data_IF_088144539094
#
_entry.id   IF_088144539094
#
_cell.length_a   1.000
_cell.length_b   1.000
_cell.length_c   1.000
_cell.angle_alpha   90.00
_cell.angle_beta   90.00
_cell.angle_gamma   90.00
#
_symmetry.space_group_name_H-M   'P 1'
#
loop_
_entity.id
_entity.type
_entity.pdbx_description
1 polymer ?
#
# COMPACT_ATOMS: atom_id res chain seq x y z
N UNK A 1 6.37 -13.77 7.26
CA UNK A 1 6.55 -14.47 8.41
C UNK A 1 5.63 -14.03 9.17
N UNK A 2 5.15 -12.79 9.50
CA UNK A 2 4.19 -12.39 10.64
C UNK A 2 2.98 -13.35 10.75
N UNK A 3 1.94 -13.13 9.51
CA UNK A 3 1.61 -13.82 8.95
C UNK A 3 1.32 -15.35 9.12
N UNK A 4 2.20 -15.89 8.83
CA UNK A 4 2.47 -17.85 9.63
C UNK A 4 2.45 -18.02 10.52
N UNK A 5 3.68 -16.98 11.34
CA UNK A 5 3.88 -17.11 12.86
C UNK A 5 2.09 -17.06 13.54
N UNK A 6 1.46 -15.65 13.38
CA UNK A 6 -0.34 -15.68 14.03
C UNK A 6 -0.95 -16.47 13.67
N UNK A 7 -0.74 -17.29 12.65
CA UNK A 7 -1.49 -18.55 12.04
C UNK A 7 -1.77 -19.54 12.94
N UNK A 8 0.24 -19.94 13.00
CA UNK A 8 0.34 -21.57 13.80
C UNK A 8 -0.04 -20.90 15.58
N UNK A 9 0.16 -19.72 15.90
CA UNK A 9 -0.24 -19.37 17.28
C UNK A 9 -2.02 -19.52 17.28
N UNK A 10 -2.64 -19.64 16.43
CA UNK A 10 -4.03 -19.63 16.45
C UNK A 10 -4.91 -20.89 15.74
N UNK A 11 -3.56 -22.00 15.56
CA UNK A 11 -4.20 -22.91 14.83
C UNK A 11 -5.10 -22.81 13.78
N UNK A 12 -4.41 -21.68 13.25
CA UNK A 12 -5.13 -21.99 11.54
C UNK A 12 -4.15 -22.29 10.52
N UNK A 13 -4.86 -23.28 10.08
CA UNK A 13 -4.12 -23.57 9.01
C UNK A 13 -3.74 -22.28 7.75
N UNK A 14 -2.55 -21.99 6.93
CA UNK A 14 -2.38 -21.00 6.33
C UNK A 14 -0.94 -21.15 5.10
N UNK A 15 -2.05 -21.35 4.03
CA UNK A 15 -0.69 -21.27 2.76
C UNK A 15 -1.21 -20.60 1.71
N UNK A 16 -0.12 -20.49 0.65
CA UNK A 16 -0.05 -19.05 -0.51
C UNK A 16 -0.29 -20.03 -1.07
N UNK A 17 -1.11 -19.25 -2.50
CA UNK A 17 -1.84 -19.88 -3.73
C UNK A 17 -1.54 -18.39 -4.88
N UNK A 18 -1.48 -19.04 -6.00
CA UNK A 18 -1.47 -17.83 -6.82
C UNK A 18 -2.66 -18.07 -7.98
N UNK A 19 -3.66 -17.36 -8.90
CA UNK A 19 -4.45 -17.53 -9.56
C UNK A 19 -4.26 -18.99 -10.51
N UNK A 20 -2.97 -18.86 -11.02
CA UNK A 20 -2.90 -20.08 -11.94
C UNK A 20 -2.49 -21.25 -11.37
N UNK A 21 -2.59 -21.44 -9.43
CA UNK A 21 -2.23 -22.38 -9.06
C UNK A 21 -3.40 -23.41 -8.84
N UNK A 22 -4.57 -22.69 -9.18
CA UNK A 22 -5.82 -23.19 -9.59
C UNK A 22 -6.63 -24.31 -10.43
N UNK A 23 -7.27 -25.76 -9.66
CA UNK A 23 -7.59 -26.65 -10.43
C UNK A 23 -8.87 -26.12 -10.54
N UNK A 24 -9.48 -25.32 -11.52
CA UNK A 24 -11.53 -25.62 -11.61
C UNK A 24 -11.95 -26.60 -11.44
N UNK A 25 -11.36 -27.62 -12.59
CA UNK A 25 -12.42 -28.72 -12.62
C UNK A 25 -12.36 -29.79 -11.61
N UNK A 26 -11.18 -29.60 -10.56
CA UNK A 26 -11.44 -30.91 -9.67
C UNK A 26 -11.46 -29.95 -7.98
N UNK A 27 -11.74 -28.52 -8.20
CA UNK A 27 -11.35 -27.90 -7.16
C UNK A 27 -10.63 -28.02 -6.14
N UNK A 28 -9.74 -28.10 -6.60
CA UNK A 28 -8.23 -28.24 -5.50
C UNK A 28 -7.21 -26.96 -5.98
N UNK A 29 -6.26 -26.81 -5.67
CA UNK A 29 -5.32 -26.05 -5.25
C UNK A 29 -3.77 -26.02 -4.98
N UNK A 30 -3.09 -26.28 -5.45
CA UNK A 30 -1.75 -26.31 -5.44
C UNK A 30 -1.27 -25.21 -4.59
N UNK A 31 -1.75 -25.24 -3.29
CA UNK A 31 -1.02 -24.54 -1.76
C UNK A 31 0.74 -24.53 -1.74
N UNK A 32 1.02 -23.28 -1.16
CA UNK A 32 2.16 -23.70 -0.54
C UNK A 32 2.12 -23.28 0.69
N UNK A 33 2.45 -24.32 1.90
CA UNK A 33 2.48 -24.22 2.77
C UNK A 33 4.22 -24.00 3.77
N UNK A 34 3.89 -23.49 4.81
CA UNK A 34 5.50 -23.06 5.40
C UNK A 34 5.59 -23.77 6.92
N UNK A 35 6.49 -24.39 6.32
CA UNK A 35 6.84 -26.10 7.01
C UNK A 35 8.47 -26.09 6.92
N UNK A 36 9.49 -25.68 8.38
CA UNK A 36 10.99 -25.52 8.83
C UNK A 36 11.23 -25.05 7.41
N UNK A 37 11.38 -24.10 8.64
CA UNK A 37 12.16 -22.39 7.11
C UNK A 37 11.50 -22.81 5.94
N UNK A 38 10.88 -23.60 5.04
CA UNK A 38 10.99 -23.66 3.56
C UNK A 38 9.53 -23.24 3.51
N UNK A 39 9.29 -23.29 2.14
CA UNK A 39 7.46 -23.68 1.62
C UNK A 39 7.61 -24.34 0.92
N UNK A 40 6.47 -25.35 1.11
CA UNK A 40 6.24 -26.47 0.52
C UNK A 40 5.36 -26.49 -0.23
N UNK A 41 4.77 -26.91 -1.34
CA UNK A 41 3.53 -27.04 -1.96
C UNK A 41 3.29 -28.48 -1.93
N UNK A 42 1.77 -28.42 -1.84
CA UNK A 42 0.69 -29.43 -1.53
C UNK A 42 -0.50 -29.19 -1.94
N UNK A 43 -1.45 -30.51 -2.45
CA UNK A 43 -2.54 -30.16 -3.24
C UNK A 43 -3.75 -30.21 -1.98
N UNK A 44 -4.52 -29.12 -1.89
CA UNK A 44 -5.53 -29.19 -0.82
C UNK A 44 -7.09 -28.74 -1.39
N UNK A 45 -8.07 -28.57 -0.68
CA UNK A 45 -9.06 -28.04 -1.30
C UNK A 45 -9.26 -26.51 -1.20
N UNK A 46 -9.96 -25.88 -1.63
CA UNK A 46 -10.46 -24.89 -1.31
C UNK A 46 -10.41 -23.87 -0.23
N UNK A 47 -9.54 -23.13 0.46
CA UNK A 47 -9.76 -22.36 1.67
C UNK A 47 -11.16 -21.94 2.15
N UNK A 48 -11.26 -21.93 3.55
CA UNK A 48 -12.70 -21.04 4.38
C UNK A 48 -12.74 -19.98 4.11
N UNK A 49 -11.31 -19.42 4.08
CA UNK A 49 -11.31 -17.88 4.25
C UNK A 49 -10.15 -17.04 3.36
N UNK A 50 -10.03 -15.86 2.49
CA UNK A 50 -8.95 -15.57 1.77
C UNK A 50 -8.38 -14.61 1.84
N UNK A 51 -7.24 -14.24 2.26
CA UNK A 51 -7.09 -12.88 2.25
C UNK A 51 -6.12 -12.00 1.23
N UNK A 52 -6.63 -11.90 0.40
CA UNK A 52 -6.24 -10.96 -0.82
C UNK A 52 -5.32 -9.88 -0.77
N UNK A 53 -4.05 -10.53 -0.96
CA UNK A 53 -2.65 -10.15 -1.13
C UNK A 53 -2.58 -9.10 -2.04
N UNK A 54 -3.05 -9.85 -3.32
CA UNK A 54 -2.65 -9.13 -4.72
C UNK A 54 -3.27 -7.61 -5.05
N UNK A 55 -4.51 -7.65 -4.67
CA UNK A 55 -5.77 -6.77 -5.32
C UNK A 55 -6.01 -6.69 -6.14
N UNK A 56 -6.01 -7.54 -7.45
CA UNK A 56 -6.34 -7.76 -8.35
C UNK A 56 -8.00 -7.17 -8.69
N UNK A 57 -8.92 -6.83 -8.13
CA UNK A 57 -10.35 -6.60 -7.67
C UNK A 57 -10.57 -5.68 -9.10
N UNK A 58 -11.31 -5.50 -9.74
CA UNK A 58 -11.56 -4.88 -10.75
C UNK A 58 -10.49 -4.79 -12.36
N UNK A 59 -9.59 -5.76 -12.37
CA UNK A 59 -8.58 -6.26 -13.27
C UNK A 59 -9.27 -7.21 -14.11
N UNK A 60 -9.66 -7.31 -15.46
CA UNK A 60 -10.28 -8.29 -16.51
C UNK A 60 -9.11 -9.59 -16.54
N UNK A 61 -8.28 -9.55 -16.41
CA UNK A 61 -7.40 -11.08 -16.42
C UNK A 61 -7.52 -11.60 -15.02
N UNK A 62 -7.70 -11.19 -13.98
CA UNK A 62 -8.14 -11.65 -12.09
C UNK A 62 -9.65 -11.96 -12.21
N UNK A 63 -10.56 -11.52 -13.23
CA UNK A 63 -11.91 -11.58 -13.24
C UNK A 63 -12.76 -13.44 -12.78
N UNK A 64 -11.81 -14.14 -13.91
CA UNK A 64 -12.49 -15.44 -13.52
C UNK A 64 -11.48 -15.53 -12.19
N UNK A 65 -10.85 -15.53 -11.69
CA UNK A 65 -10.14 -15.51 -10.48
C UNK A 65 -11.36 -15.73 -8.90
N UNK A 66 -11.72 -14.22 -9.35
CA UNK A 66 -12.87 -13.69 -8.36
C UNK A 66 -13.91 -14.16 -8.24
N UNK A 67 -14.42 -14.51 -9.63
CA UNK A 67 -15.91 -15.35 -9.77
C UNK A 67 -15.61 -16.82 -8.94
N UNK A 68 -14.51 -17.25 -9.07
CA UNK A 68 -14.75 -18.87 -8.83
C UNK A 68 -14.30 -18.85 -7.56
N UNK A 69 -13.66 -17.85 -6.51
CA UNK A 69 -14.06 -17.86 -5.14
C UNK A 69 -14.81 -16.93 -4.75
N UNK A 70 -16.26 -16.59 -5.27
CA UNK A 70 -16.64 -16.11 -4.85
C UNK A 70 -17.87 -16.24 -3.55
N UNK A 71 -18.00 -17.46 -3.42
CA UNK A 71 -18.77 -18.27 -2.69
C UNK A 71 -17.68 -18.11 -0.96
N UNK A 72 -16.44 -17.97 -1.24
CA UNK A 72 -15.27 -17.96 -0.28
C UNK A 72 -15.25 -16.78 0.37
N UNK A 73 -15.66 -16.30 1.70
CA UNK A 73 -15.25 -15.40 2.17
C UNK A 73 -13.57 -14.58 1.69
N UNK A 74 -13.58 -13.26 1.61
CA UNK A 74 -12.47 -12.59 1.83
C UNK A 74 -12.80 -11.83 3.05
N UNK A 75 -11.16 -11.52 3.07
CA UNK A 75 -11.16 -10.78 4.32
C UNK A 75 -10.94 -9.32 4.49
N UNK A 76 -10.54 -8.89 2.88
CA UNK A 76 -10.53 -7.59 2.67
C UNK A 76 -11.07 -7.61 0.84
N UNK A 77 -12.74 -7.72 0.95
CA UNK A 77 -13.14 -7.20 -0.15
C UNK A 77 -13.30 -5.75 -1.43
N UNK A 78 -12.44 -5.29 -0.97
CA UNK A 78 -12.24 -3.62 -0.85
C UNK A 78 -11.52 -3.69 -2.71
N UNK A 79 -12.12 -3.07 -3.35
CA UNK A 79 -11.35 -2.70 -5.03
C UNK A 79 -9.97 -2.47 -4.38
N UNK A 80 -9.22 -2.23 -5.33
CA UNK A 80 -7.79 -1.28 -5.63
C UNK A 80 -8.16 0.40 -5.86
N UNK A 81 -9.19 0.55 -4.98
CA UNK A 81 -9.80 2.24 -5.53
C UNK A 81 -8.31 2.76 -5.33
N UNK A 82 -7.76 3.66 -6.46
CA UNK A 82 -6.62 3.98 -6.26
C UNK A 82 -7.45 5.68 -5.61
N UNK A 83 -7.85 5.47 -4.43
CA UNK A 83 -8.01 7.07 -3.46
C UNK A 83 -6.60 7.58 -4.13
N UNK A 84 -7.22 8.80 -4.54
CA UNK A 84 -5.82 10.02 -3.68
C UNK A 84 -5.45 10.03 -2.55
N UNK A 85 -4.42 10.95 -2.14
CA UNK A 85 -3.86 10.88 -0.98
C UNK A 85 -4.58 12.01 -0.47
N UNK A 86 -4.77 12.74 -1.34
CA UNK A 86 -5.62 14.08 -0.85
C UNK A 86 -6.37 14.13 -0.92
N UNK A 87 -7.71 13.24 -1.33
CA UNK A 87 -9.10 13.14 -0.52
C UNK A 87 -8.60 12.22 0.37
N UNK A 88 -8.15 11.28 1.04
CA UNK A 88 -7.97 10.38 2.14
C UNK A 88 -7.74 12.28 3.73
N UNK A 89 -6.69 12.38 3.03
CA UNK A 89 -6.32 13.70 3.79
C UNK A 89 -7.49 14.53 4.07
N UNK A 90 -8.30 14.93 3.05
CA UNK A 90 -9.63 15.66 3.13
C UNK A 90 -10.30 15.13 4.53
N UNK A 91 -10.55 14.07 4.10
CA UNK A 91 -11.76 13.42 4.78
C UNK A 91 -11.40 13.27 6.38
N UNK A 92 -10.14 12.54 6.38
CA UNK A 92 -9.79 12.81 7.63
C UNK A 92 -9.75 14.39 8.54
N UNK A 93 -9.46 14.87 7.53
CA UNK A 93 -9.34 16.47 8.56
C UNK A 93 -11.06 16.93 8.77
N UNK A 94 -11.84 16.30 8.02
CA UNK A 94 -13.77 16.69 8.77
C UNK A 94 -13.92 16.31 9.94
N UNK A 95 -13.18 15.42 9.98
CA UNK A 95 -13.63 14.80 11.86
C UNK A 95 -12.25 15.43 12.83
N UNK A 96 -12.92 16.10 13.42
CA UNK A 96 -12.78 17.16 14.84
C UNK A 96 -11.64 17.03 15.56
N UNK A 97 -11.80 15.72 16.07
CA UNK A 97 -10.73 14.57 17.40
C UNK A 97 -10.01 14.54 16.12
N UNK A 98 -9.49 13.99 14.90
CA UNK A 98 -8.31 13.89 13.91
C UNK A 98 -7.49 14.83 13.72
N UNK A 99 -8.66 16.42 13.69
CA UNK A 99 -7.62 17.43 13.37
C UNK A 99 -6.79 17.88 13.36
N UNK A 100 -6.65 18.22 14.64
CA UNK A 100 -6.43 18.63 16.05
C UNK A 100 -4.58 17.70 15.90
N UNK A 101 -4.53 16.01 15.57
CA UNK A 101 -3.43 15.04 15.55
C UNK A 101 -3.00 15.08 14.45
N UNK A 102 -3.30 16.03 12.87
CA UNK A 102 -2.74 15.82 11.99
C UNK A 102 -1.91 17.10 11.61
N UNK A 103 -1.04 16.86 10.56
CA UNK A 103 -0.02 17.59 10.11
C UNK A 103 -1.14 18.60 8.94
N UNK A 104 -0.56 19.79 9.19
CA UNK A 104 -1.17 20.71 7.75
C UNK A 104 -0.72 20.05 6.64
N UNK A 105 -1.46 20.22 5.47
CA UNK A 105 -1.44 19.38 3.96
C UNK A 105 -1.70 20.43 2.91
N UNK A 106 -1.29 20.63 1.84
CA UNK A 106 -1.75 21.12 0.57
C UNK A 106 -1.23 20.44 -0.48
N UNK A 107 -2.59 20.09 -1.48
CA UNK A 107 -2.78 19.76 -2.36
C UNK A 107 -1.41 20.25 -3.49
N UNK A 108 -0.62 19.70 -3.77
CA UNK A 108 0.17 20.44 -4.81
C UNK A 108 -0.06 20.67 -6.77
N UNK A 109 -0.34 21.49 -7.27
CA UNK A 109 -0.91 21.77 -8.26
C UNK A 109 -0.04 22.26 -9.20
N UNK A 110 0.90 23.53 -9.04
CA UNK A 110 2.05 24.13 -9.16
C UNK A 110 3.26 24.31 -8.60
N UNK A 111 4.58 24.21 -8.90
CA UNK A 111 5.57 24.85 -8.16
C UNK A 111 6.05 25.55 -6.80
N UNK A 112 4.90 26.47 -6.84
CA UNK A 112 4.73 27.44 -6.39
C UNK A 112 3.99 27.19 -4.99
N UNK A 113 2.62 26.37 -4.93
CA UNK A 113 2.74 25.87 -3.70
C UNK A 113 3.62 25.11 -2.39
N UNK A 114 4.47 24.47 -3.28
CA UNK A 114 5.39 24.19 -2.49
C UNK A 114 6.73 25.35 -1.94
N UNK A 115 6.47 26.34 -2.73
CA UNK A 115 7.33 27.06 -2.14
C UNK A 115 7.25 27.96 -1.16
N UNK A 116 5.48 28.01 -1.61
CA UNK A 116 4.66 29.00 -0.11
C UNK A 116 4.16 28.14 1.21
N UNK A 117 4.45 26.52 0.77
CA UNK A 117 4.52 25.89 2.11
C UNK A 117 5.97 26.03 2.91
N UNK A 118 6.89 25.97 1.92
CA UNK A 118 8.41 25.90 2.99
C UNK A 118 8.81 27.17 3.57
N UNK A 119 8.15 28.40 2.72
CA UNK A 119 8.09 29.48 3.64
C UNK A 119 6.94 29.84 5.17
N UNK A 120 6.49 28.61 5.31
CA UNK A 120 6.10 28.61 6.51
C UNK A 120 6.41 27.69 7.45
N UNK A 121 6.45 26.82 7.02
CA UNK A 121 7.15 25.44 7.62
C UNK A 121 8.72 24.83 7.60
N UNK A 122 9.06 25.77 6.70
CA UNK A 122 10.89 25.50 6.55
C UNK A 122 11.39 24.07 6.18
N UNK A 123 10.23 22.59 6.13
CA UNK A 123 10.55 21.61 5.33
C UNK A 123 8.99 21.01 5.42
N UNK A 124 8.87 20.23 4.14
CA UNK A 124 8.15 19.81 3.82
C UNK A 124 8.28 18.48 3.35
N UNK A 125 7.20 17.03 3.81
CA UNK A 125 6.90 15.61 3.11
C UNK A 125 6.34 15.97 1.70
N UNK A 126 6.68 15.77 1.16
CA UNK A 126 6.32 15.39 -0.79
C UNK A 126 5.86 13.78 -1.16
N UNK A 127 4.69 13.68 -1.15
CA UNK A 127 4.10 12.66 -1.93
C UNK A 127 3.46 12.24 -2.98
N UNK A 128 3.44 11.64 -3.42
CA UNK A 128 2.75 11.15 -5.25
C UNK A 128 1.16 10.86 -4.70
N UNK A 129 0.00 11.20 -5.10
CA UNK A 129 -1.32 10.83 -5.07
C UNK A 129 -1.57 9.49 -5.06
N UNK A 130 -0.89 8.55 -5.99
CA UNK A 130 -0.95 7.51 -5.96
C UNK A 130 0.39 6.49 -6.14
N UNK A 131 1.48 7.01 -5.71
CA UNK A 131 2.68 5.79 -5.86
C UNK A 131 3.32 5.86 -4.17
N UNK A 132 3.47 4.95 -4.02
CA UNK A 132 4.16 4.56 -2.85
C UNK A 132 5.40 5.33 -2.50
N UNK A 133 6.71 5.91 -2.04
CA UNK A 133 7.24 6.88 -2.00
C UNK A 133 7.14 8.25 -0.72
N UNK A 134 8.65 8.44 -0.40
CA UNK A 134 8.69 9.58 0.33
C UNK A 134 9.65 10.46 -0.71
N UNK A 135 9.45 11.46 -0.55
CA UNK A 135 10.33 12.88 -1.26
C UNK A 135 10.40 13.73 0.07
N UNK A 136 11.52 14.44 0.78
CA UNK A 136 11.58 15.21 1.54
C UNK A 136 11.88 16.57 0.84
N UNK A 137 11.68 17.78 1.09
CA UNK A 137 12.00 19.05 0.43
C UNK A 137 12.05 19.73 1.89
N UNK A 138 13.39 20.70 1.88
CA UNK A 138 13.99 21.59 3.12
C UNK A 138 14.42 22.77 1.93
N UNK A 139 13.99 24.14 3.03
CA UNK A 139 14.74 25.13 1.93
C UNK A 139 16.01 25.76 3.57
N UNK A 140 16.94 25.62 2.45
CA UNK A 140 18.36 25.68 2.88
C UNK A 140 18.97 27.89 2.61
N UNK A 141 18.70 28.28 1.94
CA UNK A 141 19.07 29.96 1.80
C UNK A 141 18.05 30.44 0.70
N UNK A 142 18.08 31.55 0.56
CA UNK A 142 16.48 32.54 0.11
C UNK A 142 16.71 31.88 -1.47
N UNK A 143 15.25 30.56 -1.63
CA UNK A 143 15.48 30.46 -2.94
C UNK A 143 16.23 29.43 -3.68
N UNK A 144 17.00 28.39 -2.59
CA UNK A 144 17.75 26.98 -2.71
C UNK A 144 16.88 25.79 -2.13
N UNK A 145 16.55 24.74 -2.08
CA UNK A 145 16.10 23.93 -1.95
C UNK A 145 16.87 22.31 -1.51
N UNK A 146 16.34 21.54 -0.66
CA UNK A 146 17.56 20.71 -0.55
C UNK A 146 16.30 19.18 -0.63
N UNK A 147 16.15 18.63 -2.33
CA UNK A 147 15.59 17.52 -2.25
C UNK A 147 16.37 15.63 -1.24
N UNK A 148 15.47 15.08 -0.99
CA UNK A 148 16.23 13.68 -0.26
C UNK A 148 14.85 13.39 -0.85
N UNK A 149 15.12 11.52 -1.00
CA UNK A 149 14.96 10.67 -1.71
C UNK A 149 15.03 9.37 -0.27
N UNK A 150 14.11 9.54 0.48
CA UNK A 150 13.98 8.32 1.36
C UNK A 150 13.99 8.25 2.55
N UNK A 151 12.94 6.91 3.41
CA UNK A 151 12.68 6.93 4.86
C UNK A 151 13.64 7.35 5.24
N UNK A 152 13.81 8.57 6.83
CA UNK A 152 14.42 8.73 6.93
C UNK A 152 15.53 7.79 7.57
N UNK A 153 17.31 8.20 6.18
CA UNK A 153 17.54 6.92 5.90
C UNK A 153 18.50 7.10 4.55
N UNK A 154 19.36 8.13 4.13
CA UNK A 154 20.41 8.67 3.42
C UNK A 154 19.87 7.68 2.03
N UNK A 155 19.85 7.98 0.64
CA UNK A 155 20.30 8.56 -0.62
C UNK A 155 19.77 9.24 -1.09
N UNK A 156 20.47 10.21 -1.99
CA UNK A 156 20.70 11.02 -2.94
C UNK A 156 19.91 12.46 -2.78
N UNK A 157 20.84 13.44 -2.63
CA UNK A 157 20.69 14.58 -2.12
C UNK A 157 20.41 15.55 -3.83
N UNK A 158 19.76 16.11 -3.91
CA UNK A 158 19.73 17.18 -5.34
C UNK A 158 19.21 18.85 -4.67
N UNK A 159 20.26 19.61 -4.84
CA UNK A 159 19.76 21.03 -4.75
C UNK A 159 18.85 21.40 -6.19
N UNK A 160 17.81 21.83 -5.74
CA UNK A 160 17.03 22.70 -7.43
C UNK A 160 16.95 23.73 -6.57
N UNK A 161 17.38 24.77 -7.96
CA UNK A 161 17.08 26.25 -8.46
C UNK A 161 15.82 26.45 -8.99
N UNK A 162 14.59 26.98 -8.95
CA UNK A 162 13.67 27.87 -10.40
C UNK A 162 13.94 28.72 -10.08
N UNK A 163 14.26 28.88 -11.87
CA UNK A 163 14.68 30.30 -12.20
C UNK A 163 13.63 31.31 -12.69
#
# INVERSE_FOLDING_TARGET
MACVKAAKHQGIELFQFRPEDIDYEEMLIRGYFYEVDEWKAFITPYPDVVFDRVKLRGKKEAQLYYEELEDIPFTNAWERSLHPRSEIYQNLMTNTNLKEAMPDFKVVTRPRDIIHFLETYSHALIKSEFKSGNQSISATDQRRFRLSNGVLGFKKQSIVSFD
#
